data_IF_930409266704
#
_entry.id   IF_930409266704
#
_cell.length_a   1.000
_cell.length_b   1.000
_cell.length_c   1.000
_cell.angle_alpha   90.00
_cell.angle_beta   90.00
_cell.angle_gamma   90.00
#
_symmetry.space_group_name_H-M   'P 1'
#
loop_
_entity.id
_entity.type
_entity.pdbx_description
1 polymer ?
#
# COMPACT_ATOMS: atom_id res chain seq x y z
N UNK A 1 -28.98 -20.33 -5.74
CA UNK A 1 -28.18 -19.45 -4.50
C UNK A 1 -27.06 -18.46 -5.43
N UNK A 2 -27.09 -17.37 -5.84
CA UNK A 2 -25.98 -16.65 -5.93
C UNK A 2 -25.42 -16.02 -4.81
N UNK A 3 -24.29 -16.89 -4.28
CA UNK A 3 -23.29 -16.55 -3.10
C UNK A 3 -22.64 -15.10 -3.75
N UNK A 4 -23.12 -13.54 -2.74
CA UNK A 4 -22.43 -12.63 -3.35
C UNK A 4 -21.12 -12.72 -3.48
N UNK A 5 -20.56 -12.37 -4.42
CA UNK A 5 -18.95 -12.32 -4.73
C UNK A 5 -18.55 -11.07 -4.21
N UNK A 6 -19.55 -9.83 -4.28
CA UNK A 6 -19.20 -8.81 -3.35
C UNK A 6 -18.86 -9.15 -2.14
N UNK A 7 -19.34 -9.57 -1.29
CA UNK A 7 -19.33 -9.59 0.02
C UNK A 7 -17.57 -10.56 0.59
N UNK A 8 -17.07 -11.38 -0.43
CA UNK A 8 -15.64 -11.95 -0.12
C UNK A 8 -14.48 -11.26 -0.43
N UNK A 9 -14.88 -9.54 -1.33
CA UNK A 9 -13.38 -9.03 -1.96
C UNK A 9 -13.33 -7.79 -0.62
N UNK A 10 -14.07 -7.15 0.37
CA UNK A 10 -14.00 -6.49 1.32
C UNK A 10 -13.25 -7.30 2.24
N UNK A 11 -13.39 -8.08 2.80
CA UNK A 11 -12.95 -8.88 4.02
C UNK A 11 -11.55 -9.19 3.77
N UNK A 12 -11.55 -9.79 3.08
CA UNK A 12 -9.93 -10.00 1.91
C UNK A 12 -8.99 -8.83 2.39
N UNK A 13 -9.34 -7.65 1.66
CA UNK A 13 -8.65 -6.56 1.12
C UNK A 13 -8.55 -5.79 2.78
N UNK A 14 -9.36 -5.62 3.48
CA UNK A 14 -9.27 -5.14 4.82
C UNK A 14 -7.91 -6.55 5.48
N UNK A 15 -8.38 -7.42 5.50
CA UNK A 15 -7.10 -8.37 5.90
C UNK A 15 -5.82 -7.68 5.78
N UNK A 16 -5.32 -7.85 4.14
CA UNK A 16 -4.04 -7.59 4.04
C UNK A 16 -3.51 -6.27 4.52
N UNK A 17 -4.47 -5.44 4.42
CA UNK A 17 -4.16 -3.83 4.91
C UNK A 17 -3.55 -4.02 6.62
N UNK A 18 -4.03 -5.14 7.18
CA UNK A 18 -3.93 -5.36 8.64
C UNK A 18 -2.35 -5.54 8.61
N UNK A 19 -1.19 -6.39 7.73
CA UNK A 19 -0.44 -7.14 7.53
C UNK A 19 0.92 -5.54 7.62
N UNK A 20 0.24 -4.97 7.69
CA UNK A 20 1.23 -3.53 7.40
C UNK A 20 1.25 -2.65 8.32
N UNK A 21 2.36 -2.39 8.97
CA UNK A 21 2.91 -1.14 9.48
C UNK A 21 2.23 0.01 9.37
N UNK A 22 1.83 0.96 10.57
CA UNK A 22 1.59 2.19 10.15
C UNK A 22 2.42 2.80 9.32
N UNK A 23 4.18 2.53 9.45
CA UNK A 23 5.08 3.37 8.57
C UNK A 23 4.67 2.91 6.70
N UNK A 24 4.55 2.01 6.38
CA UNK A 24 4.03 0.78 5.57
C UNK A 24 3.11 1.78 4.69
N UNK A 25 1.66 1.59 5.54
CA UNK A 25 0.66 2.51 5.05
C UNK A 25 1.30 3.95 4.70
N UNK A 26 1.93 4.50 5.58
CA UNK A 26 2.19 5.68 4.85
C UNK A 26 2.35 5.83 3.46
N UNK A 27 3.88 5.11 3.47
CA UNK A 27 4.13 5.22 2.56
C UNK A 27 3.18 4.42 1.51
N UNK A 28 2.47 3.59 1.30
CA UNK A 28 1.86 2.96 0.48
C UNK A 28 0.95 4.42 -0.18
N UNK A 29 0.54 5.36 0.53
CA UNK A 29 -0.57 6.35 0.67
C UNK A 29 0.39 7.37 -0.19
N UNK A 30 1.65 7.98 -0.04
CA UNK A 30 2.33 8.25 -0.69
C UNK A 30 2.42 8.22 -1.99
N UNK A 31 3.11 7.15 -2.31
CA UNK A 31 3.42 6.75 -3.47
C UNK A 31 1.48 6.38 -4.40
N UNK A 32 1.01 5.89 -3.92
CA UNK A 32 -0.63 6.19 -4.30
C UNK A 32 -0.92 7.69 -5.33
N UNK A 33 -0.39 8.84 -4.31
CA UNK A 33 -0.14 9.96 -4.91
C UNK A 33 0.96 10.61 -6.08
N UNK A 34 1.67 9.44 -6.02
CA UNK A 34 2.90 9.92 -7.19
C UNK A 34 4.30 10.12 -6.71
N UNK A 35 4.32 10.13 -5.39
CA UNK A 35 5.20 10.91 -4.99
C UNK A 35 6.57 9.87 -4.93
N UNK A 36 7.77 10.06 -5.61
CA UNK A 36 9.16 9.76 -5.23
C UNK A 36 9.48 9.39 -3.95
N UNK A 37 10.38 7.92 -3.67
CA UNK A 37 11.09 7.56 -2.97
C UNK A 37 12.02 8.92 -1.89
N UNK A 38 12.33 9.56 -2.95
CA UNK A 38 12.64 10.97 -2.10
C UNK A 38 12.15 12.11 -2.01
N UNK A 39 11.27 12.37 -2.22
CA UNK A 39 9.86 13.05 -2.13
C UNK A 39 9.22 12.67 -1.02
N UNK A 40 8.99 11.21 -0.83
CA UNK A 40 8.01 10.71 0.47
C UNK A 40 9.48 10.73 1.21
N UNK A 41 10.79 10.63 1.41
CA UNK A 41 11.62 10.70 2.55
C UNK A 41 11.71 11.90 2.74
N UNK A 42 11.83 13.04 2.09
CA UNK A 42 11.72 14.48 2.31
C UNK A 42 10.03 14.79 3.23
N UNK A 43 8.92 14.36 2.77
CA UNK A 43 7.77 14.18 4.05
C UNK A 43 7.96 13.48 4.77
N UNK A 44 8.21 12.53 5.17
CA UNK A 44 8.25 11.65 5.99
C UNK A 44 9.46 11.65 7.16
N UNK A 45 10.28 12.61 6.71
CA UNK A 45 11.69 12.88 7.54
C UNK A 45 12.38 11.75 7.61
N UNK A 46 12.91 11.23 6.95
CA UNK A 46 13.65 9.41 6.72
C UNK A 46 13.75 9.60 5.34
N UNK A 47 14.98 8.79 5.52
CA UNK A 47 16.31 8.45 4.00
C UNK A 47 15.31 7.80 2.86
N UNK A 48 15.60 8.31 1.93
CA UNK A 48 14.63 7.66 0.44
C UNK A 48 15.33 6.19 0.44
N UNK A 49 16.37 5.81 1.02
CA UNK A 49 16.89 4.20 1.40
C UNK A 49 15.93 3.46 2.70
N UNK A 50 15.91 4.75 3.27
CA UNK A 50 14.76 3.66 4.26
C UNK A 50 13.05 3.58 4.04
N UNK A 51 12.72 5.00 2.73
CA UNK A 51 11.70 4.68 2.52
C UNK A 51 11.69 3.53 1.08
N UNK A 52 12.49 3.25 0.28
CA UNK A 52 12.76 1.80 -0.08
C UNK A 52 12.59 0.54 0.45
N UNK A 53 13.66 0.77 0.99
CA UNK A 53 13.20 -0.74 2.38
C UNK A 53 11.63 -0.71 3.11
N UNK A 54 11.27 -0.21 3.25
CA UNK A 54 9.64 0.06 3.98
C UNK A 54 8.76 -0.18 2.41
N UNK A 55 8.83 0.09 1.25
CA UNK A 55 8.00 0.08 -0.35
C UNK A 55 8.41 -1.78 -0.21
N UNK A 56 9.71 -2.04 -0.40
CA UNK A 56 10.10 -3.59 -0.39
C UNK A 56 9.21 -4.49 0.85
N UNK A 57 9.28 -4.17 1.85
CA UNK A 57 8.94 -4.80 3.13
C UNK A 57 7.68 -5.24 2.72
N UNK A 58 6.42 -3.71 2.45
CA UNK A 58 5.10 -3.92 1.96
C UNK A 58 4.77 -4.79 0.55
N UNK A 59 5.55 -4.57 -0.13
CA UNK A 59 5.75 -5.36 -1.63
C UNK A 59 5.59 -6.93 -1.21
N UNK A 60 6.40 -7.68 -0.37
CA UNK A 60 6.28 -9.05 -0.02
C UNK A 60 5.48 -9.17 1.21
N UNK A 61 4.85 -8.11 1.79
CA UNK A 61 3.57 -8.49 2.71
C UNK A 61 2.10 -8.57 1.90
N UNK A 62 2.52 -7.94 1.01
CA UNK A 62 1.05 -7.72 -0.17
C UNK A 62 0.92 -9.18 -0.92
N UNK A 63 2.05 -9.09 -1.47
CA UNK A 63 2.71 -10.38 -2.46
C UNK A 63 2.35 -8.98 -4.16
N UNK A 64 2.52 -7.81 -3.93
CA UNK A 64 2.50 -7.16 -4.65
C UNK A 64 4.07 -6.85 -5.14
N UNK A 65 4.40 -7.08 -6.74
CA UNK A 65 5.55 -6.98 -7.34
C UNK A 65 5.76 -5.43 -8.36
N UNK A 66 4.83 -4.56 -8.42
CA UNK A 66 4.86 -4.07 -9.62
C UNK A 66 4.33 -2.65 -9.09
N UNK A 67 4.74 -1.59 -9.48
CA UNK A 67 3.87 -0.22 -8.58
C UNK A 67 2.36 0.06 -8.92
N UNK A 68 2.11 -0.72 -10.60
CA UNK A 68 0.52 -0.29 -11.19
C UNK A 68 -0.41 -1.42 -9.74
N UNK A 69 0.28 -2.49 -9.63
CA UNK A 69 -0.49 -3.08 -8.72
C UNK A 69 -1.01 -2.51 -7.64
N UNK A 70 0.12 -2.18 -6.39
CA UNK A 70 0.23 -1.32 -5.45
C UNK A 70 -0.46 0.00 -5.69
N UNK A 71 -0.46 0.95 -6.49
CA UNK A 71 -1.20 1.88 -6.69
C UNK A 71 -3.26 1.37 -6.90
N UNK A 72 -3.31 0.17 -7.23
CA UNK A 72 -4.58 -0.11 -7.54
C UNK A 72 -5.18 -0.73 -6.12
N UNK A 73 -3.92 -1.49 -5.31
CA UNK A 73 -4.23 -1.85 -3.96
C UNK A 73 -4.60 -0.94 -3.63
N UNK A 74 -3.80 0.34 -2.98
CA UNK A 74 -4.18 1.84 -2.53
C UNK A 74 -5.61 2.12 -2.99
N UNK A 75 -5.82 2.15 -4.22
CA UNK A 75 -6.89 2.86 -4.38
C UNK A 75 -8.42 1.94 -4.09
N UNK A 76 -7.91 0.56 -3.95
CA UNK A 76 -9.24 -0.74 -3.49
C UNK A 76 -9.39 -0.88 -2.59
N UNK A 77 -8.70 -0.08 -1.50
CA UNK A 77 -8.82 0.00 -0.43
C UNK A 77 -9.20 1.47 0.45
N UNK A 78 -9.50 2.39 -0.33
CA UNK A 78 -9.68 3.56 0.01
C UNK A 78 -8.48 4.54 1.22
N UNK A 79 -7.22 4.23 0.52
CA UNK A 79 -6.44 5.07 1.35
C UNK A 79 -5.76 6.08 0.55
N UNK A 80 -6.52 6.73 -0.45
CA UNK A 80 -6.92 7.86 -1.15
C UNK A 80 -7.93 8.26 -0.82
N UNK A 81 -7.58 9.33 -0.06
CA UNK A 81 -9.12 10.87 0.54
C UNK A 81 -8.56 11.95 -0.42
#
# INVERSE_FOLDING_TARGET
LKLNEDQINEKATTDKLSLLTKREIEVLKLISQGLSNKQIGEQLFISHKTVDNHRTNLMDKLDIHNLASLVRFAISNKLLE
#
